data_IF_063159908897
#
_entry.id   IF_063159908897
#
_cell.length_a   1.000
_cell.length_b   1.000
_cell.length_c   1.000
_cell.angle_alpha   90.00
_cell.angle_beta   90.00
_cell.angle_gamma   90.00
#
_symmetry.space_group_name_H-M   'P 1'
#
loop_
_entity.id
_entity.type
_entity.pdbx_description
1 polymer ?
#
# COMPACT_ATOMS: atom_id res chain seq x y z
N UNK A 1 27.91 14.08 34.34
CA UNK A 1 26.69 13.01 34.17
C UNK A 1 27.09 11.79 34.85
N UNK A 2 28.17 11.32 35.30
CA UNK A 2 28.75 10.28 35.48
C UNK A 2 27.95 9.67 37.54
N UNK A 3 27.82 11.05 38.05
CA UNK A 3 27.40 10.96 39.65
C UNK A 3 25.88 10.75 39.16
N UNK A 4 25.08 11.14 38.21
CA UNK A 4 23.91 10.90 38.47
C UNK A 4 23.93 9.80 38.02
N UNK A 5 24.12 8.58 37.63
CA UNK A 5 23.86 7.53 37.81
C UNK A 5 24.37 6.71 38.69
N UNK A 6 24.80 6.60 39.77
CA UNK A 6 25.23 5.84 40.68
C UNK A 6 24.55 6.25 41.34
N UNK A 7 23.38 6.81 42.18
CA UNK A 7 22.22 7.50 42.76
C UNK A 7 21.19 6.43 42.62
N UNK A 8 21.18 6.16 41.23
CA UNK A 8 19.55 5.06 40.84
C UNK A 8 19.84 3.95 41.02
N UNK A 9 20.96 3.61 41.61
CA UNK A 9 21.19 2.07 41.05
C UNK A 9 20.56 1.49 43.14
N UNK A 10 20.03 2.55 43.85
CA UNK A 10 19.63 2.09 45.22
C UNK A 10 17.70 2.23 45.37
N UNK A 11 17.26 2.50 44.46
CA UNK A 11 15.69 2.70 44.34
C UNK A 11 15.05 3.86 44.55
N UNK A 12 15.56 5.21 45.65
CA UNK A 12 15.14 6.07 45.86
C UNK A 12 16.15 7.71 46.00
N UNK A 13 15.17 8.43 45.48
CA UNK A 13 16.78 9.36 45.24
C UNK A 13 15.96 10.97 46.19
N UNK A 14 16.33 11.46 46.79
CA UNK A 14 15.83 11.85 48.00
C UNK A 14 16.58 13.58 47.39
N UNK A 15 15.52 14.50 47.18
CA UNK A 15 15.85 15.83 46.66
C UNK A 15 15.39 17.16 47.87
N UNK A 16 16.43 17.51 48.61
CA UNK A 16 15.75 18.35 49.48
C UNK A 16 15.98 20.14 48.82
N UNK A 17 14.40 20.06 48.57
CA UNK A 17 14.10 21.39 48.44
C UNK A 17 13.12 22.35 49.39
N UNK A 18 13.34 23.19 50.07
CA UNK A 18 12.30 23.58 50.73
C UNK A 18 11.56 22.67 51.92
N UNK A 19 12.16 22.40 52.78
CA UNK A 19 11.66 21.91 53.65
C UNK A 19 10.94 20.20 53.65
N UNK A 20 10.53 20.49 52.46
CA UNK A 20 9.39 19.22 52.33
C UNK A 20 10.16 17.69 51.33
N UNK A 21 10.12 16.73 52.07
CA UNK A 21 10.49 15.53 51.88
C UNK A 21 9.83 15.14 50.58
N UNK A 22 9.47 15.29 49.48
CA UNK A 22 9.55 14.86 48.31
C UNK A 22 10.31 13.27 47.88
N UNK A 23 9.42 12.31 47.96
CA UNK A 23 9.86 10.89 47.25
C UNK A 23 9.55 10.64 45.97
N UNK A 24 10.38 10.98 45.09
CA UNK A 24 10.36 10.07 43.64
C UNK A 24 10.30 8.92 43.23
N UNK A 25 9.66 7.75 43.32
CA UNK A 25 10.08 6.90 43.15
C UNK A 25 10.22 6.37 41.61
N UNK A 26 11.57 6.24 41.41
CA UNK A 26 12.42 6.30 40.23
C UNK A 26 11.54 4.52 39.67
N UNK A 27 10.66 4.87 38.69
CA UNK A 27 10.45 3.26 37.61
C UNK A 27 11.03 3.08 37.13
N UNK A 28 11.43 1.76 37.29
CA UNK A 28 12.74 1.03 36.23
C UNK A 28 12.10 0.66 35.60
N UNK A 29 11.98 1.39 33.72
CA UNK A 29 11.76 0.76 32.87
C UNK A 29 12.52 -0.06 32.60
N UNK A 30 11.86 -1.01 32.91
CA UNK A 30 13.22 -2.35 31.96
C UNK A 30 12.67 -2.75 30.68
N UNK A 31 13.48 -2.34 30.36
CA UNK A 31 14.05 -2.14 28.79
C UNK A 31 12.72 -4.02 28.39
N UNK A 32 11.86 -3.90 27.36
CA UNK A 32 10.55 -4.72 27.16
C UNK A 32 11.35 -5.79 26.13
N UNK A 33 11.92 -6.96 26.65
CA UNK A 33 13.06 -8.06 25.90
C UNK A 33 12.34 -8.44 24.88
N UNK A 34 12.52 -8.01 23.66
CA UNK A 34 12.15 -7.94 22.26
C UNK A 34 12.34 -9.30 22.01
N UNK A 35 10.71 -9.91 22.06
CA UNK A 35 10.21 -11.30 22.24
C UNK A 35 10.30 -12.01 20.67
N UNK A 36 10.96 -12.70 20.45
CA UNK A 36 11.50 -13.28 19.45
C UNK A 36 10.38 -14.24 18.46
N UNK A 37 9.46 -13.44 17.54
CA UNK A 37 8.37 -13.88 16.88
C UNK A 37 8.70 -14.71 15.52
N UNK A 38 8.31 -16.02 15.93
CA UNK A 38 8.39 -16.79 14.76
C UNK A 38 6.55 -16.99 14.70
N UNK A 39 6.28 -16.44 13.29
CA UNK A 39 4.72 -16.39 13.11
C UNK A 39 3.93 -17.81 12.80
N UNK A 40 4.53 -18.85 12.79
CA UNK A 40 4.23 -20.19 12.53
C UNK A 40 3.60 -20.90 13.89
N UNK A 41 4.84 -20.44 14.72
CA UNK A 41 4.84 -21.14 16.18
C UNK A 41 3.55 -20.58 16.67
N UNK A 42 3.67 -18.93 16.52
CA UNK A 42 2.57 -18.16 17.16
C UNK A 42 1.26 -18.50 16.65
N UNK A 43 0.81 -18.77 15.36
CA UNK A 43 0.03 -19.36 14.90
C UNK A 43 -0.70 -21.37 14.89
N UNK A 44 0.05 -21.80 15.38
CA UNK A 44 0.15 -23.23 15.69
C UNK A 44 0.72 -23.25 17.11
N UNK A 45 0.42 -22.94 17.87
CA UNK A 45 0.32 -22.99 19.47
C UNK A 45 0.90 -24.35 19.69
N UNK A 46 1.58 -24.70 20.68
CA UNK A 46 1.91 -26.07 21.32
C UNK A 46 1.06 -26.90 21.46
N UNK A 47 -0.45 -26.44 21.90
CA UNK A 47 -1.99 -27.64 22.39
C UNK A 47 -2.08 -28.22 21.24
N UNK A 48 -1.80 -28.29 20.08
CA UNK A 48 -2.05 -29.04 18.85
C UNK A 48 -1.14 -29.81 18.29
N UNK A 49 0.69 -29.90 18.69
CA UNK A 49 1.61 -30.25 17.48
C UNK A 49 1.91 -31.41 19.37
N UNK A 50 2.83 -32.30 19.03
CA UNK A 50 3.54 -32.90 19.72
C UNK A 50 4.53 -32.22 19.34
N UNK A 51 6.01 -32.62 20.73
CA UNK A 51 6.85 -32.07 20.85
C UNK A 51 7.83 -31.68 18.96
N UNK A 52 7.53 -33.12 18.59
CA UNK A 52 8.33 -33.53 17.44
C UNK A 52 8.16 -32.73 16.42
N UNK A 53 6.99 -32.41 16.38
CA UNK A 53 6.25 -31.58 15.43
C UNK A 53 6.49 -30.75 15.29
N UNK A 54 6.22 -29.96 16.48
CA UNK A 54 6.33 -28.23 17.05
C UNK A 54 8.45 -28.12 16.98
N UNK A 55 9.38 -29.07 16.85
CA UNK A 55 10.52 -29.24 16.64
C UNK A 55 10.91 -29.06 15.05
N UNK A 56 10.16 -29.53 14.07
CA UNK A 56 9.77 -30.13 12.98
C UNK A 56 9.50 -28.56 12.58
N UNK A 57 8.54 -27.86 12.94
CA UNK A 57 7.91 -26.56 12.86
C UNK A 57 9.30 -25.50 12.66
N UNK A 58 9.98 -25.42 13.93
CA UNK A 58 11.13 -24.52 14.46
C UNK A 58 11.96 -24.75 13.23
N UNK A 59 12.66 -26.11 12.79
CA UNK A 59 13.99 -26.08 11.98
C UNK A 59 13.35 -25.96 10.51
N UNK A 60 12.30 -25.48 10.18
CA UNK A 60 11.96 -25.05 8.88
C UNK A 60 11.62 -23.61 8.85
N UNK A 61 10.97 -22.71 9.81
CA UNK A 61 10.74 -21.92 10.42
C UNK A 61 11.99 -21.11 10.21
N UNK A 62 13.05 -21.68 11.25
CA UNK A 62 13.88 -20.55 11.44
C UNK A 62 15.40 -21.20 10.50
N UNK A 63 14.84 -21.85 9.02
CA UNK A 63 15.61 -22.32 8.43
C UNK A 63 17.35 -23.02 8.68
N UNK A 64 17.32 -23.62 9.86
CA UNK A 64 18.40 -24.12 10.33
C UNK A 64 19.00 -25.43 9.22
N UNK A 65 18.12 -25.95 8.83
CA UNK A 65 19.00 -26.48 7.32
C UNK A 65 19.81 -25.84 6.44
N UNK A 66 19.25 -24.71 5.91
CA UNK A 66 20.21 -24.06 5.04
C UNK A 66 21.81 -24.16 5.21
N UNK A 67 21.84 -24.72 6.24
CA UNK A 67 23.54 -24.52 6.89
C UNK A 67 23.45 -25.89 7.48
N UNK A 68 22.68 -26.47 8.38
CA UNK A 68 22.95 -27.96 8.61
C UNK A 68 22.68 -29.11 7.56
N UNK A 69 21.94 -28.38 7.11
CA UNK A 69 21.65 -29.59 5.33
C UNK A 69 20.44 -30.77 6.06
N UNK A 70 20.09 -31.31 5.50
CA UNK A 70 18.92 -32.65 5.57
C UNK A 70 19.25 -33.29 6.28
N UNK A 71 18.00 -33.30 7.81
CA UNK A 71 17.98 -34.39 8.69
C UNK A 71 17.54 -35.45 8.25
N UNK A 72 18.29 -37.10 8.26
CA UNK A 72 18.33 -37.92 8.01
C UNK A 72 16.58 -38.67 8.13
N UNK A 73 15.68 -38.95 7.44
CA UNK A 73 14.40 -38.98 8.07
C UNK A 73 13.46 -38.16 8.16
N UNK A 74 13.57 -36.81 8.23
CA UNK A 74 12.78 -35.48 8.45
C UNK A 74 12.81 -34.63 7.07
N UNK A 75 12.07 -35.13 5.51
CA UNK A 75 11.91 -34.28 4.73
C UNK A 75 11.24 -32.80 5.39
N UNK A 76 12.25 -31.56 5.66
CA UNK A 76 12.02 -30.64 5.85
C UNK A 76 12.75 -29.77 4.52
N UNK A 77 11.97 -29.04 3.91
CA UNK A 77 12.33 -27.74 2.79
C UNK A 77 12.76 -26.44 3.05
N UNK A 78 13.95 -26.21 2.97
CA UNK A 78 14.38 -25.02 3.10
C UNK A 78 13.62 -23.96 2.92
N UNK A 79 13.62 -22.81 3.81
CA UNK A 79 12.90 -21.61 3.32
C UNK A 79 13.97 -20.94 2.08
N UNK A 80 13.43 -20.74 1.02
CA UNK A 80 14.20 -20.18 0.15
C UNK A 80 13.58 -18.42 0.28
N UNK A 81 14.87 -17.13 0.16
CA UNK A 81 14.93 -15.93 0.05
C UNK A 81 14.56 -15.58 -0.81
N UNK A 82 13.83 -13.95 0.05
CA UNK A 82 13.60 -13.65 -1.31
C UNK A 82 14.31 -12.86 -2.36
N UNK A 83 13.92 -13.16 -3.79
CA UNK A 83 14.31 -13.02 -5.10
C UNK A 83 14.50 -10.87 -4.94
N UNK A 84 15.76 -10.86 -5.08
CA UNK A 84 16.23 -9.56 -5.75
C UNK A 84 16.58 -8.78 -6.65
N UNK A 85 15.72 -9.60 -7.71
CA UNK A 85 15.59 -9.01 -9.24
C UNK A 85 14.88 -8.10 -9.04
N UNK A 86 15.08 -7.00 -9.82
CA UNK A 86 14.53 -5.83 -10.06
C UNK A 86 14.17 -5.21 -9.12
N UNK A 87 14.57 -5.23 -7.91
CA UNK A 87 13.76 -4.56 -6.12
C UNK A 87 13.76 -3.20 -6.54
N UNK A 88 14.41 -3.03 -7.35
CA UNK A 88 14.94 -1.03 -7.77
C UNK A 88 13.17 -0.70 -8.18
N UNK A 89 12.77 -1.59 -9.00
CA UNK A 89 11.13 -1.33 -9.44
C UNK A 89 10.03 -1.35 -8.51
N UNK A 90 10.38 -2.51 -7.45
CA UNK A 90 9.39 -2.57 -7.11
C UNK A 90 9.32 -2.10 -5.11
N UNK A 91 10.65 -1.97 -4.60
CA UNK A 91 10.30 -1.48 -3.45
C UNK A 91 11.24 -0.19 -3.33
N UNK A 92 10.95 0.71 -2.21
CA UNK A 92 11.12 1.92 -2.27
C UNK A 92 12.38 2.26 -1.57
N UNK A 93 13.64 2.90 -1.83
CA UNK A 93 14.75 2.67 -1.24
C UNK A 93 14.82 3.29 0.06
N UNK A 94 13.79 3.88 0.49
CA UNK A 94 14.24 5.03 1.71
C UNK A 94 13.47 3.27 2.79
N UNK A 95 12.58 2.55 2.40
CA UNK A 95 12.05 1.22 2.65
C UNK A 95 13.83 0.41 3.12
N UNK A 96 14.15 0.12 1.54
CA UNK A 96 15.48 -0.69 1.92
C UNK A 96 16.22 -0.95 2.65
N UNK A 97 16.95 0.66 2.73
CA UNK A 97 17.29 0.93 3.70
C UNK A 97 17.59 1.11 4.79
N UNK A 98 16.01 1.13 5.45
CA UNK A 98 15.69 1.03 7.18
C UNK A 98 15.24 -0.21 7.27
N UNK A 99 15.65 -1.17 6.22
CA UNK A 99 14.65 -2.61 6.70
C UNK A 99 16.70 -3.17 6.86
N UNK A 100 17.68 -2.86 6.25
CA UNK A 100 18.93 -3.26 6.26
C UNK A 100 19.44 -3.09 7.59
N UNK A 101 18.90 -1.82 7.91
CA UNK A 101 19.77 -1.45 9.52
C UNK A 101 19.51 -2.03 10.51
N UNK A 102 17.89 -2.03 10.64
CA UNK A 102 16.96 -2.87 11.72
C UNK A 102 15.96 -3.74 11.39
N UNK A 103 16.06 -5.37 10.50
CA UNK A 103 14.99 -5.91 9.89
C UNK A 103 13.74 -6.43 11.02
N UNK A 104 14.19 -6.58 12.09
CA UNK A 104 12.93 -6.79 12.89
C UNK A 104 12.07 -5.68 13.72
N UNK A 105 12.67 -4.64 13.17
CA UNK A 105 12.25 -3.44 13.74
C UNK A 105 11.14 -3.37 12.56
N UNK A 106 11.07 -3.51 11.86
CA UNK A 106 10.87 -2.96 10.53
C UNK A 106 9.67 -4.47 10.13
N UNK A 107 9.55 -5.16 10.59
CA UNK A 107 9.34 -6.41 10.17
C UNK A 107 9.47 -7.52 11.20
N UNK A 108 8.60 -7.68 12.40
CA UNK A 108 8.97 -8.04 13.13
C UNK A 108 8.28 -9.43 12.70
N UNK A 109 9.31 -10.30 13.26
CA UNK A 109 9.29 -12.20 12.78
C UNK A 109 10.31 -12.73 12.03
N UNK A 110 10.87 -11.35 10.51
CA UNK A 110 11.46 -11.58 9.95
C UNK A 110 12.71 -13.03 10.03
N UNK A 111 12.76 -13.85 8.95
CA UNK A 111 14.31 -14.07 9.23
C UNK A 111 15.67 -14.19 8.91
N UNK A 112 15.26 -12.67 8.40
CA UNK A 112 16.65 -12.07 8.23
C UNK A 112 17.33 -11.28 9.49
N UNK A 113 18.59 -12.25 9.65
CA UNK A 113 19.45 -11.01 10.49
C UNK A 113 20.17 -9.76 10.88
N UNK A 114 20.17 -9.14 11.86
CA UNK A 114 20.23 -8.04 11.78
C UNK A 114 21.91 -8.47 11.45
N UNK A 115 22.14 -7.24 10.00
CA UNK A 115 23.55 -7.42 9.96
C UNK A 115 24.73 -6.66 10.45
N UNK A 116 24.98 -6.96 11.73
CA UNK A 116 25.96 -5.47 12.41
C UNK A 116 26.67 -4.74 12.00
N UNK A 117 27.48 -5.47 11.22
CA UNK A 117 28.50 -4.65 10.36
C UNK A 117 28.11 -3.65 9.32
N UNK A 118 27.45 -3.78 8.71
CA UNK A 118 26.37 -3.42 7.55
C UNK A 118 25.82 -2.39 8.55
N UNK A 119 24.60 -3.03 9.44
CA UNK A 119 24.13 -1.60 10.51
C UNK A 119 24.91 -0.66 11.00
N UNK A 120 26.39 -0.60 11.32
CA UNK A 120 27.40 0.19 11.76
C UNK A 120 27.67 0.79 11.43
N UNK A 121 27.44 0.97 9.88
CA UNK A 121 28.31 1.91 8.75
C UNK A 121 27.12 2.10 8.18
N UNK A 122 26.99 3.61 8.01
CA UNK A 122 25.93 4.20 6.79
C UNK A 122 26.37 4.19 5.63
N UNK A 123 27.56 4.35 5.13
CA UNK A 123 28.25 3.96 3.97
C UNK A 123 28.34 3.08 3.44
N UNK A 124 27.85 1.63 4.08
CA UNK A 124 27.75 0.52 3.58
C UNK A 124 26.13 0.23 3.72
N UNK A 125 25.34 0.87 4.25
CA UNK A 125 24.17 0.62 4.30
C UNK A 125 23.49 1.39 2.34
N UNK A 126 24.18 2.82 2.67
CA UNK A 126 23.82 3.55 1.51
C UNK A 126 24.26 2.77 -0.16
N UNK A 127 25.52 2.52 -0.03
CA UNK A 127 25.98 1.52 -1.03
C UNK A 127 25.38 0.72 -1.49
N UNK A 128 24.84 -0.27 -0.41
CA UNK A 128 24.09 -1.77 -0.68
C UNK A 128 22.61 -1.28 -1.00
N UNK A 129 22.02 -0.29 -0.22
CA UNK A 129 20.69 0.18 -0.80
C UNK A 129 20.75 0.58 -2.40
N UNK A 130 21.75 1.76 -2.58
CA UNK A 130 21.97 2.13 -4.09
C UNK A 130 22.19 0.91 -5.08
N UNK A 131 22.96 -0.21 -4.91
CA UNK A 131 22.98 -1.13 -5.77
C UNK A 131 21.70 -1.92 -5.55
N UNK A 132 21.04 -2.01 -4.85
CA UNK A 132 19.71 -2.80 -4.45
C UNK A 132 19.12 -1.93 -5.34
N UNK A 133 18.81 -0.96 -5.38
CA UNK A 133 17.56 0.22 -6.11
C UNK A 133 18.42 0.98 -7.23
N UNK A 134 19.34 0.29 -7.73
CA UNK A 134 20.54 1.03 -8.77
C UNK A 134 19.36 0.61 -10.24
N UNK A 135 19.15 1.86 -11.07
CA UNK A 135 18.46 2.25 -12.38
C UNK A 135 17.07 1.33 -11.89
N UNK A 136 16.42 1.57 -10.96
CA UNK A 136 14.89 1.25 -10.36
C UNK A 136 14.23 2.69 -10.81
N UNK A 137 12.83 3.32 -11.41
CA UNK A 137 11.91 4.26 -11.31
C UNK A 137 11.13 3.91 -10.51
N UNK A 138 10.70 3.17 -9.58
CA UNK A 138 10.98 3.38 -7.66
C UNK A 138 10.01 4.91 -7.41
N UNK A 139 8.20 5.08 -7.61
CA UNK A 139 7.99 6.60 -7.90
C UNK A 139 6.71 5.95 -6.37
N UNK A 140 6.41 7.06 -5.67
CA UNK A 140 4.89 7.27 -5.58
C UNK A 140 4.16 7.35 -5.95
N UNK A 141 2.83 7.18 -6.37
CA UNK A 141 1.68 7.37 -7.16
C UNK A 141 0.51 7.70 -6.40
N UNK A 142 0.06 8.19 -7.13
CA UNK A 142 -1.64 8.55 -6.93
C UNK A 142 -2.18 7.49 -7.03
N UNK A 143 -3.35 7.17 -6.02
CA UNK A 143 -3.96 5.77 -5.60
C UNK A 143 -5.71 6.60 -5.59
N UNK A 144 -6.09 5.87 -6.85
CA UNK A 144 -7.56 5.94 -7.65
C UNK A 144 -8.50 6.14 -5.87
N UNK A 145 -9.06 6.86 -5.97
CA UNK A 145 -10.43 6.68 -5.02
C UNK A 145 -11.59 5.54 -5.70
N UNK A 146 -11.49 5.29 -6.75
CA UNK A 146 -12.33 4.34 -7.34
C UNK A 146 -11.75 2.56 -7.32
N UNK A 147 -10.16 2.76 -7.54
CA UNK A 147 -9.90 1.26 -7.27
C UNK A 147 -9.59 1.08 -5.77
N UNK A 148 -9.31 2.07 -5.11
CA UNK A 148 -9.78 1.51 -3.24
C UNK A 148 -10.95 1.39 -2.97
N UNK A 149 -11.86 1.85 -3.03
CA UNK A 149 -13.37 1.05 -3.17
C UNK A 149 -13.26 -0.20 -3.88
N UNK A 150 -13.43 -0.18 -5.12
CA UNK A 150 -13.43 -2.14 -5.69
C UNK A 150 -12.32 -2.84 -4.77
N UNK A 151 -11.18 -2.34 -4.38
CA UNK A 151 -9.90 -3.24 -4.01
C UNK A 151 -10.60 -3.73 -2.36
N UNK A 152 -11.20 -2.10 -1.84
CA UNK A 152 -12.15 -2.85 -0.22
C UNK A 152 -12.69 -4.27 -0.30
N UNK A 153 -14.06 -3.66 -1.56
CA UNK A 153 -14.61 -5.31 -1.39
C UNK A 153 -13.71 -6.48 -1.96
N UNK A 154 -13.35 -6.17 -2.67
CA UNK A 154 -12.38 -6.99 -3.41
C UNK A 154 -11.45 -8.07 -2.20
N UNK A 155 -10.83 -7.13 -1.34
CA UNK A 155 -10.32 -7.85 -0.17
C UNK A 155 -10.69 -8.82 0.37
N UNK A 156 -12.09 -8.36 0.86
CA UNK A 156 -12.56 -8.87 1.99
C UNK A 156 -13.46 -10.25 1.07
N UNK A 157 -13.48 -10.15 -0.14
CA UNK A 157 -14.64 -11.34 -0.97
C UNK A 157 -13.28 -12.61 -1.55
N UNK A 158 -12.20 -11.78 -1.68
CA UNK A 158 -11.51 -13.32 -2.25
C UNK A 158 -10.91 -13.36 -0.82
N UNK A 159 -11.29 -13.10 0.56
CA UNK A 159 -10.78 -13.61 1.47
C UNK A 159 -9.40 -13.67 1.84
N UNK A 160 -8.65 -12.43 1.51
CA UNK A 160 -7.75 -11.78 2.23
C UNK A 160 -7.46 -11.47 3.65
N UNK A 161 -8.84 -10.69 4.40
CA UNK A 161 -9.32 -10.41 5.79
C UNK A 161 -8.85 -11.92 6.49
N UNK A 162 -9.13 -13.02 6.10
CA UNK A 162 -8.87 -14.08 6.63
C UNK A 162 -7.67 -14.45 7.31
N UNK A 163 -6.87 -14.11 6.61
CA UNK A 163 -4.86 -14.01 7.00
C UNK A 163 -4.43 -12.82 7.42
N UNK A 164 -5.01 -12.07 6.97
CA UNK A 164 -4.17 -10.71 7.35
C UNK A 164 -4.90 -9.54 7.90
N UNK A 165 -6.25 -10.08 8.22
CA UNK A 165 -7.54 -9.38 9.10
C UNK A 165 -7.71 -8.04 8.58
N UNK A 166 -9.47 -7.69 8.78
CA UNK A 166 -9.39 -6.44 8.43
C UNK A 166 -8.50 -5.25 8.39
N UNK A 167 -8.32 -4.43 7.21
CA UNK A 167 -7.42 -3.25 6.70
C UNK A 167 -8.18 -2.24 7.30
N UNK A 168 -9.78 -1.77 7.37
CA UNK A 168 -10.48 -0.61 7.83
C UNK A 168 -10.11 -0.33 9.24
N UNK A 169 -10.27 1.41 8.90
CA UNK A 169 -10.17 1.96 10.61
C UNK A 169 -11.21 0.91 11.28
N UNK A 170 -10.86 0.78 12.90
CA UNK A 170 -11.39 0.60 13.90
C UNK A 170 -13.13 1.36 13.62
N UNK A 171 -12.81 2.39 13.60
CA UNK A 171 -14.47 2.89 13.88
C UNK A 171 -15.36 2.54 12.69
N UNK A 172 -15.18 2.22 11.34
CA UNK A 172 -15.63 1.75 10.34
C UNK A 172 -15.58 0.06 10.15
N UNK A 173 -14.77 -0.79 11.20
CA UNK A 173 -15.18 -1.99 11.64
C UNK A 173 -16.49 -1.62 12.25
N UNK A 174 -16.24 -0.72 13.60
CA UNK A 174 -17.38 -0.73 14.61
C UNK A 174 -18.71 -0.25 14.17
N UNK A 175 -18.79 0.91 13.06
CA UNK A 175 -19.73 0.95 12.31
C UNK A 175 -20.47 -0.12 11.62
N UNK A 176 -19.69 -1.37 10.90
CA UNK A 176 -20.42 -1.62 10.22
C UNK A 176 -20.86 -3.63 11.05
N UNK A 177 -20.34 -3.56 12.35
CA UNK A 177 -20.93 -4.47 13.26
C UNK A 177 -21.70 -4.06 13.73
N UNK A 178 -22.16 -3.01 14.22
CA UNK A 178 -23.46 -2.29 14.67
C UNK A 178 -24.21 -1.96 13.28
N UNK A 179 -24.08 -2.59 12.47
CA UNK A 179 -25.33 -2.49 11.46
C UNK A 179 -25.82 -1.14 10.92
N UNK A 180 -25.00 -0.45 9.98
CA UNK A 180 -25.27 0.70 9.69
C UNK A 180 -27.17 1.63 10.39
N UNK A 181 -26.77 2.01 11.35
CA UNK A 181 -27.55 3.21 11.95
C UNK A 181 -26.86 4.27 12.16
N UNK A 182 -27.38 5.11 11.91
CA UNK A 182 -26.95 6.69 12.53
C UNK A 182 -27.13 6.67 14.05
N UNK A 183 -26.43 7.31 14.83
CA UNK A 183 -26.73 7.42 16.55
C UNK A 183 -28.58 7.52 16.69
N UNK A 184 -29.23 6.50 17.19
CA UNK A 184 -30.36 7.23 17.49
C UNK A 184 -29.80 7.89 18.77
N UNK A 185 -30.38 8.63 19.20
CA UNK A 185 -30.10 9.56 20.28
C UNK A 185 -30.35 9.08 21.19
N UNK A 186 -29.20 9.70 22.81
CA UNK A 186 -29.60 9.07 23.63
C UNK A 186 -30.60 8.97 24.20
N UNK A 187 -30.20 7.52 25.20
CA UNK A 187 -31.20 6.70 26.31
C UNK A 187 -30.07 5.33 26.79
N UNK A 188 -29.47 5.57 27.48
CA UNK A 188 -28.94 4.96 28.68
C UNK A 188 -27.45 4.60 29.18
N UNK A 189 -27.51 5.96 30.01
CA UNK A 189 -25.72 5.61 30.46
C UNK A 189 -25.95 5.32 31.73
N UNK A 190 -25.88 3.85 31.97
CA UNK A 190 -26.02 2.91 32.81
C UNK A 190 -25.15 1.74 33.48
N UNK A 191 -24.69 1.72 32.01
CA UNK A 191 -23.76 0.30 31.98
C UNK A 191 -22.01 0.85 32.53
N UNK A 192 -21.54 0.51 34.05
CA UNK A 192 -20.59 1.04 34.32
C UNK A 192 -19.13 -0.37 33.34
N UNK A 193 -20.16 -1.82 32.92
CA UNK A 193 -19.48 -2.93 32.25
C UNK A 193 -18.84 -2.87 30.88
N UNK A 194 -19.31 -1.34 30.04
CA UNK A 194 -19.22 -1.04 28.74
C UNK A 194 -17.94 -0.63 28.37
N UNK A 195 -17.30 0.41 29.16
CA UNK A 195 -15.95 0.78 29.17
C UNK A 195 -14.98 -0.22 29.06
N UNK A 196 -15.11 -1.25 29.55
CA UNK A 196 -14.53 -1.99 30.16
C UNK A 196 -14.64 -3.11 29.06
N UNK A 197 -15.91 -3.69 28.52
CA UNK A 197 -16.08 -4.30 27.27
C UNK A 197 -15.12 -4.01 25.56
N UNK A 198 -15.05 -2.50 25.52
CA UNK A 198 -14.40 -1.55 24.35
C UNK A 198 -12.83 -1.48 24.49
N UNK A 199 -12.45 -1.16 25.67
CA UNK A 199 -11.16 -1.35 25.91
C UNK A 199 -10.68 -2.82 25.74
N UNK A 200 -11.27 -3.92 26.12
CA UNK A 200 -10.96 -5.61 25.41
C UNK A 200 -11.34 -5.86 24.38
N UNK A 201 -11.83 -5.03 23.17
CA UNK A 201 -12.42 -5.02 22.30
C UNK A 201 -11.06 -4.53 21.15
N UNK A 202 -10.48 -3.40 21.42
CA UNK A 202 -9.20 -2.83 21.09
C UNK A 202 -7.98 -3.09 21.55
N UNK A 203 -7.71 -4.45 22.64
CA UNK A 203 -6.62 -5.05 23.41
C UNK A 203 -6.88 -6.50 21.99
N UNK A 204 -7.83 -6.93 21.14
CA UNK A 204 -8.17 -8.10 20.96
C UNK A 204 -7.23 -7.65 19.21
N UNK A 205 -7.08 -6.39 18.74
CA UNK A 205 -6.68 -6.11 17.48
C UNK A 205 -5.21 -6.67 17.64
N UNK A 206 -4.73 -7.31 18.12
CA UNK A 206 -3.18 -8.28 18.38
C UNK A 206 -3.33 -9.59 18.13
N UNK A 207 -4.37 -10.11 17.74
CA UNK A 207 -4.07 -11.44 17.56
C UNK A 207 -4.24 -11.97 16.17
N UNK A 208 -4.47 -11.16 15.43
CA UNK A 208 -4.05 -11.15 13.83
C UNK A 208 -2.80 -12.30 13.33
N UNK A 209 -2.82 -13.13 12.34
CA UNK A 209 -1.74 -14.05 11.79
C UNK A 209 -0.62 -13.39 11.13
N UNK A 210 -1.04 -12.41 10.21
CA UNK A 210 0.38 -12.44 9.47
C UNK A 210 -0.19 -10.46 9.60
N UNK A 211 0.28 -9.49 9.59
CA UNK A 211 0.04 -8.12 9.68
C UNK A 211 0.69 -7.49 9.16
N UNK A 212 0.20 -6.86 8.20
CA UNK A 212 1.10 -6.42 6.53
C UNK A 212 2.08 -5.06 6.87
N UNK A 213 1.66 -4.55 8.19
CA UNK A 213 2.39 -3.37 7.98
C UNK A 213 1.77 -2.17 7.39
N UNK A 214 3.10 -1.22 7.13
CA UNK A 214 3.09 -0.06 6.57
C UNK A 214 3.58 -0.46 4.99
N UNK A 215 2.32 -0.77 4.47
CA UNK A 215 2.68 -1.81 2.81
C UNK A 215 3.08 0.04 1.76
N UNK A 216 2.36 1.05 2.23
CA UNK A 216 2.23 2.57 1.21
C UNK A 216 4.13 3.19 1.58
N UNK A 217 4.81 2.52 2.23
CA UNK A 217 6.25 2.81 2.48
C UNK A 217 7.21 2.13 1.60
N UNK A 218 6.62 0.72 1.49
CA UNK A 218 7.56 -0.35 0.72
C UNK A 218 7.38 -0.54 -0.22
N UNK A 219 6.29 -0.57 -1.18
CA UNK A 219 5.77 -0.92 -2.62
C UNK A 219 5.52 0.07 -3.22
N UNK A 220 6.07 -0.09 -4.05
CA UNK A 220 5.16 0.82 -5.58
C UNK A 220 4.25 0.03 -6.14
N UNK A 221 3.03 0.55 -6.58
CA UNK A 221 2.00 -0.14 -6.78
C UNK A 221 1.78 -0.74 -8.12
N UNK A 222 2.74 -0.81 -8.73
CA UNK A 222 3.30 -2.31 -9.81
C UNK A 222 3.61 -2.98 -9.01
N UNK A 223 5.08 -2.82 -8.15
CA UNK A 223 5.71 -3.99 -7.45
C UNK A 223 4.57 -4.63 -6.66
N UNK A 224 3.60 -4.19 -5.90
CA UNK A 224 2.46 -4.76 -5.01
C UNK A 224 1.85 -5.54 -6.22
N UNK A 225 0.83 -4.91 -7.06
CA UNK A 225 -0.14 -5.92 -8.26
C UNK A 225 0.97 -7.02 -8.89
N UNK A 226 2.51 -7.15 -8.88
CA UNK A 226 2.97 -8.18 -9.45
C UNK A 226 3.49 -9.30 -8.38
N UNK A 227 3.48 -8.43 -6.84
CA UNK A 227 3.46 -9.49 -5.83
C UNK A 227 2.08 -10.05 -5.52
N UNK A 228 0.45 -9.58 -5.81
CA UNK A 228 -0.53 -9.88 -5.89
C UNK A 228 -0.75 -11.00 -6.51
N UNK A 229 -0.32 -10.86 -7.99
CA UNK A 229 -0.79 -12.31 -8.80
C UNK A 229 0.35 -12.94 -8.46
N UNK A 230 1.17 -13.11 -8.49
CA UNK A 230 2.53 -13.83 -8.17
C UNK A 230 3.48 -14.17 -7.61
N UNK A 231 2.82 -14.16 -6.04
CA UNK A 231 3.35 -13.38 -4.73
C UNK A 231 5.17 -14.92 -4.90
N UNK A 232 4.79 -16.17 -5.51
CA UNK A 232 5.98 -17.24 -5.35
C UNK A 232 7.16 -16.35 -6.19
N UNK A 233 6.95 -15.81 -7.36
CA UNK A 233 7.96 -15.38 -8.29
C UNK A 233 8.69 -14.54 -7.36
N UNK A 234 8.70 -13.43 -6.53
CA UNK A 234 9.44 -12.70 -5.74
C UNK A 234 9.31 -13.30 -4.30
N UNK A 235 8.63 -14.25 -4.01
CA UNK A 235 9.15 -14.95 -2.46
C UNK A 235 8.64 -16.34 -2.88
N UNK A 236 9.35 -17.23 -3.50
CA UNK A 236 9.27 -18.33 -3.78
C UNK A 236 9.42 -19.08 -2.49
N UNK A 237 9.95 -19.30 -1.26
CA UNK A 237 9.67 -19.36 0.33
C UNK A 237 8.50 -18.77 0.77
N UNK A 238 7.74 -17.99 0.22
CA UNK A 238 6.34 -17.83 0.66
C UNK A 238 5.20 -18.60 1.13
N UNK A 239 4.18 -18.13 1.61
CA UNK A 239 3.09 -18.92 2.22
C UNK A 239 2.01 -18.06 1.78
N UNK A 240 2.05 -16.88 0.89
CA UNK A 240 0.77 -16.33 0.64
C UNK A 240 0.41 -17.33 -1.11
N UNK A 241 -0.85 -17.55 -0.49
CA UNK A 241 -1.23 -18.61 -2.07
C UNK A 241 -1.79 -17.82 -3.31
N UNK A 242 -1.52 -18.27 -4.74
CA UNK A 242 -1.89 -17.30 -5.33
C UNK A 242 -3.73 -17.22 -5.07
N UNK A 243 -4.34 -15.78 -5.38
CA UNK A 243 -5.66 -15.94 -5.31
C UNK A 243 -6.14 -15.60 -6.62
N UNK A 244 -6.05 -15.91 -7.68
CA UNK A 244 -5.81 -15.87 -8.92
C UNK A 244 -6.57 -14.50 -9.40
N UNK A 245 -6.23 -13.75 -8.74
CA UNK A 245 -6.53 -11.99 -8.88
C UNK A 245 -6.06 -11.49 -10.99
N UNK A 246 -7.43 -11.24 -11.55
CA UNK A 246 -7.05 -10.43 -12.86
C UNK A 246 -5.91 -9.28 -12.73
N UNK A 247 -5.06 -8.65 -13.25
CA UNK A 247 -4.39 -7.74 -13.63
C UNK A 247 -5.41 -6.00 -12.83
N UNK A 248 -6.70 -6.13 -13.55
CA UNK A 248 -7.83 -5.23 -12.79
C UNK A 248 -8.11 -5.37 -11.46
N UNK A 249 -8.42 -6.40 -10.67
CA UNK A 249 -8.25 -6.83 -9.27
C UNK A 249 -7.54 -6.61 -8.95
N UNK A 250 -6.04 -7.08 -9.46
CA UNK A 250 -4.90 -7.06 -8.38
C UNK A 250 -4.45 -5.27 -8.04
N UNK A 251 -4.60 -4.92 -9.26
CA UNK A 251 -4.50 -3.02 -9.10
C UNK A 251 -5.71 -2.85 -8.04
N UNK A 252 -6.78 -2.88 -8.20
CA UNK A 252 -7.83 -2.82 -7.05
C UNK A 252 -7.62 -2.95 -5.79
N UNK A 253 -7.00 -4.12 -5.13
CA UNK A 253 -6.41 -4.29 -4.23
C UNK A 253 -5.36 -4.16 -3.76
N UNK A 254 -4.55 -3.70 -4.76
CA UNK A 254 -2.98 -3.32 -4.21
C UNK A 254 -3.55 -1.71 -4.38
N UNK A 255 -4.33 -0.90 -4.79
CA UNK A 255 -4.58 0.62 -4.41
C UNK A 255 -5.08 0.71 -3.14
N UNK A 256 -6.25 -0.28 -2.81
CA UNK A 256 -6.52 -0.20 -1.79
C UNK A 256 -5.56 -0.61 -0.25
N UNK A 257 -4.94 -1.07 -0.18
CA UNK A 257 -3.49 -1.97 0.31
C UNK A 257 -2.74 -0.35 0.57
N UNK A 258 -2.56 0.21 -0.48
CA UNK A 258 -1.66 1.78 -0.56
C UNK A 258 -2.15 2.94 -0.99
N UNK A 259 -3.85 2.84 -0.30
CA UNK A 259 -5.03 4.20 -0.16
C UNK A 259 -3.69 5.40 0.99
N UNK A 260 -3.22 5.06 1.93
CA UNK A 260 -2.23 6.05 2.75
C UNK A 260 -1.16 6.39 1.49
N UNK A 261 -0.79 6.36 0.73
CA UNK A 261 0.41 6.81 0.00
C UNK A 261 -0.56 8.32 -0.65
N UNK A 262 0.48 9.59 0.27
CA UNK A 262 0.66 10.75 -0.28
C UNK A 262 1.21 11.12 -1.57
N UNK A 263 0.90 11.85 -2.36
CA UNK A 263 1.29 12.26 -3.20
C UNK A 263 0.85 14.04 -3.95
N UNK A 264 1.67 14.72 -3.98
CA UNK A 264 1.11 16.25 -4.11
C UNK A 264 -0.11 15.90 -5.91
N UNK A 265 -0.60 16.73 -5.56
CA UNK A 265 -1.81 16.86 -6.48
C UNK A 265 -1.31 17.57 -7.93
N UNK A 266 -1.68 16.24 -9.03
CA UNK A 266 -0.27 16.88 -10.34
C UNK A 266 -1.13 16.48 -11.89
N UNK A 267 -2.80 17.05 -11.64
CA UNK A 267 -3.40 16.81 -12.53
C UNK A 267 -4.12 17.85 -12.26
N UNK A 268 -4.70 18.77 -13.39
CA UNK A 268 -6.21 19.53 -12.91
C UNK A 268 -7.00 19.18 -13.53
N UNK A 269 -8.67 19.06 -12.97
CA UNK A 269 -9.62 18.67 -13.43
C UNK A 269 -10.96 19.48 -13.41
N UNK A 270 -12.11 19.44 -14.37
CA UNK A 270 -13.06 20.60 -14.64
C UNK A 270 -13.97 19.16 -14.78
N UNK A 271 -14.92 19.57 -13.79
CA UNK A 271 -16.27 18.86 -13.50
C UNK A 271 -17.75 19.74 -14.61
N UNK A 272 -18.74 19.04 -14.79
CA UNK A 272 -19.55 19.41 -15.84
C UNK A 272 -20.36 18.19 -15.30
N UNK A 273 -21.91 18.72 -14.96
CA UNK A 273 -23.78 18.23 -15.17
C UNK A 273 -23.83 18.27 -16.68
N UNK A 274 -24.72 17.04 -16.69
CA UNK A 274 -25.43 17.62 -18.20
C UNK A 274 -25.65 15.89 -18.91
N UNK A 275 -26.66 15.70 -19.40
CA UNK A 275 -26.91 14.03 -19.79
C UNK A 275 -25.79 14.19 -21.81
N UNK A 276 -25.24 13.41 -21.84
CA UNK A 276 -24.82 12.99 -23.26
C UNK A 276 -24.96 11.82 -23.48
N UNK A 277 -24.69 11.48 -24.76
CA UNK A 277 -25.00 9.88 -25.26
C UNK A 277 -23.72 9.53 -25.84
N UNK A 278 -22.51 10.81 -26.29
CA UNK A 278 -21.41 11.32 -26.63
C UNK A 278 -20.52 11.89 -25.83
N UNK A 279 -19.15 11.92 -25.90
CA UNK A 279 -18.55 13.24 -25.28
C UNK A 279 -18.43 14.46 -25.63
N UNK A 280 -18.85 15.24 -25.05
CA UNK A 280 -19.04 17.03 -25.27
C UNK A 280 -18.48 17.38 -26.00
N UNK A 281 -18.57 18.99 -26.38
CA UNK A 281 -17.79 19.68 -26.75
C UNK A 281 -17.38 20.61 -24.95
N UNK A 282 -16.57 20.33 -24.56
CA UNK A 282 -16.19 20.81 -23.05
C UNK A 282 -15.35 22.25 -23.48
N UNK A 283 -15.04 22.78 -24.40
CA UNK A 283 -15.07 24.30 -24.82
C UNK A 283 -16.56 24.85 -25.14
N UNK A 284 -17.36 24.28 -24.83
CA UNK A 284 -18.82 25.16 -25.11
C UNK A 284 -19.31 25.32 -23.78
N UNK A 285 -18.52 23.77 -22.96
CA UNK A 285 -19.11 23.89 -21.18
C UNK A 285 -19.06 24.47 -20.10
N UNK A 286 -19.65 25.34 -19.43
CA UNK A 286 -19.68 25.92 -18.39
C UNK A 286 -19.12 24.71 -16.97
N UNK A 287 -17.82 24.40 -16.32
CA UNK A 287 -17.51 23.70 -15.60
C UNK A 287 -18.45 24.15 -14.67
N UNK A 288 -19.03 22.87 -13.81
CA UNK A 288 -19.54 23.09 -12.60
C UNK A 288 -18.51 23.34 -10.94
N UNK A 289 -17.84 22.94 -11.48
CA UNK A 289 -16.32 23.10 -10.47
C UNK A 289 -15.04 22.84 -11.26
N UNK A 290 -14.07 23.20 -10.58
CA UNK A 290 -12.17 22.78 -11.07
C UNK A 290 -11.22 22.88 -9.78
N UNK A 291 -10.27 22.10 -10.06
CA UNK A 291 -9.97 22.13 -8.69
C UNK A 291 -8.37 21.33 -9.52
N UNK A 292 -7.70 20.62 -8.78
CA UNK A 292 -6.46 19.66 -8.40
C UNK A 292 -6.52 18.36 -8.19
N UNK A 293 -6.08 17.38 -9.16
CA UNK A 293 -6.56 15.98 -8.05
C UNK A 293 -5.23 15.37 -8.53
N UNK A 294 -4.93 13.80 -8.47
CA UNK A 294 -3.99 13.04 -8.26
C UNK A 294 -3.89 11.97 -9.20
N UNK A 295 -5.37 11.47 -9.49
CA UNK A 295 -5.37 10.57 -10.72
C UNK A 295 -6.57 11.14 -11.50
N UNK A 296 -6.91 10.29 -12.19
CA UNK A 296 -8.33 9.87 -13.26
C UNK A 296 -9.44 9.97 -12.70
N UNK A 297 -10.01 9.56 -11.21
CA UNK A 297 -10.62 8.97 -10.84
C UNK A 297 -12.00 9.66 -11.52
N UNK A 298 -13.44 8.94 -11.35
CA UNK A 298 -14.23 9.33 -12.17
C UNK A 298 -15.24 9.42 -10.75
N UNK A 299 -15.14 9.19 -9.45
CA UNK A 299 -16.19 9.06 -8.57
C UNK A 299 -15.82 11.30 -7.97
N UNK A 300 -15.07 12.16 -8.93
CA UNK A 300 -14.85 13.43 -8.54
C UNK A 300 -16.38 14.26 -9.28
N UNK A 301 -17.30 14.68 -7.64
CA UNK A 301 -18.08 14.96 -8.56
C UNK A 301 -19.01 15.09 -7.32
N UNK A 302 -20.41 15.73 -7.64
CA UNK A 302 -21.46 15.46 -6.36
C UNK A 302 -22.41 14.29 -7.13
N UNK A 303 -22.57 14.10 -8.66
CA UNK A 303 -23.28 12.76 -9.25
C UNK A 303 -22.61 12.08 -9.62
N UNK A 304 -23.43 10.71 -9.01
CA UNK A 304 -22.96 9.55 -9.95
C UNK A 304 -23.41 9.22 -11.69
N UNK A 305 -24.23 10.25 -12.12
CA UNK A 305 -24.86 9.84 -13.53
C UNK A 305 -25.25 11.20 -13.67
N UNK A 306 -25.28 11.37 -14.97
CA UNK A 306 -25.09 12.51 -15.88
C UNK A 306 -24.26 13.46 -15.51
N UNK A 307 -22.94 13.00 -15.71
CA UNK A 307 -21.69 14.17 -15.73
C UNK A 307 -20.56 13.95 -16.41
N UNK A 308 -19.81 14.79 -16.70
CA UNK A 308 -18.36 14.87 -17.22
C UNK A 308 -17.35 15.43 -16.79
N UNK A 309 -16.31 15.08 -17.11
CA UNK A 309 -15.05 15.37 -16.30
C UNK A 309 -14.18 15.50 -17.55
N UNK A 310 -13.26 16.52 -16.86
CA UNK A 310 -11.88 16.70 -18.16
C UNK A 310 -10.92 17.32 -17.25
N UNK A 311 -9.19 16.05 -17.74
CA UNK A 311 -8.53 16.13 -16.88
C UNK A 311 -7.28 16.68 -17.70
N UNK A 312 -6.77 17.84 -17.03
CA UNK A 312 -5.44 18.75 -17.97
C UNK A 312 -4.08 18.41 -16.87
N UNK A 313 -3.22 18.07 -17.56
CA UNK A 313 -2.05 18.26 -17.17
C UNK A 313 -0.79 17.79 -18.49
N UNK A 314 0.38 17.37 -17.64
CA UNK A 314 1.59 17.13 -18.28
C UNK A 314 2.15 15.79 -18.69
N UNK A 315 2.22 15.25 -19.32
CA UNK A 315 3.06 13.73 -18.88
C UNK A 315 4.12 13.80 -19.61
N UNK A 316 5.07 13.26 -18.32
CA UNK A 316 6.84 13.13 -18.35
C UNK A 316 7.20 11.72 -19.21
N UNK A 317 7.65 12.18 -20.42
CA UNK A 317 8.05 10.44 -21.10
C UNK A 317 9.94 10.35 -20.71
N UNK A 318 10.29 9.71 -19.71
CA UNK A 318 11.75 9.33 -19.87
C UNK A 318 12.24 9.22 -20.36
N UNK A 319 12.16 8.17 -21.71
CA UNK A 319 12.78 7.96 -23.23
C UNK A 319 11.89 8.09 -24.32
N UNK A 320 12.26 8.38 -25.31
CA UNK A 320 11.74 8.59 -26.86
C UNK A 320 11.50 7.20 -27.08
N UNK A 321 10.00 6.82 -28.00
CA UNK A 321 10.26 5.46 -28.48
C UNK A 321 8.35 5.77 -28.61
N UNK A 322 7.65 4.41 -28.76
CA UNK A 322 6.78 4.07 -28.91
C UNK A 322 5.80 3.34 -27.45
N UNK A 323 4.77 4.00 -27.09
CA UNK A 323 4.34 4.18 -26.01
C UNK A 323 3.03 3.59 -26.12
N UNK A 324 2.49 2.73 -25.59
CA UNK A 324 0.91 2.60 -25.34
C UNK A 324 0.12 3.08 -24.52
N UNK A 325 -0.97 3.68 -24.73
CA UNK A 325 -1.87 3.79 -23.63
C UNK A 325 -3.24 2.83 -23.54
N UNK A 326 -3.67 2.36 -22.52
CA UNK A 326 -4.38 1.94 -22.24
C UNK A 326 -6.04 2.39 -21.54
N UNK A 327 -7.17 2.57 -21.94
CA UNK A 327 -8.09 3.06 -21.04
C UNK A 327 -9.03 2.25 -20.95
N UNK A 328 -9.53 2.22 -19.50
CA UNK A 328 -11.30 1.43 -19.34
C UNK A 328 -11.98 2.31 -19.01
N UNK A 329 -13.17 2.54 -19.78
CA UNK A 329 -14.30 3.54 -19.31
C UNK A 329 -15.74 2.72 -18.99
N UNK A 330 -16.63 2.66 -17.85
CA UNK A 330 -18.01 3.09 -18.18
C UNK A 330 -18.35 4.16 -19.10
N UNK A 331 -19.24 3.69 -19.99
CA UNK A 331 -19.30 4.96 -20.83
C UNK A 331 -18.18 5.47 -21.60
N UNK A 332 -18.20 7.26 -22.74
CA UNK A 332 -17.34 7.64 -23.29
C UNK A 332 -16.16 8.26 -22.32
N UNK A 333 -14.98 8.05 -22.68
CA UNK A 333 -13.89 8.45 -22.83
C UNK A 333 -12.81 8.73 -24.11
N UNK A 334 -12.21 9.57 -23.78
CA UNK A 334 -10.99 10.03 -24.97
C UNK A 334 -9.57 10.69 -24.38
N UNK A 335 -8.69 9.98 -24.39
CA UNK A 335 -7.10 10.22 -24.67
C UNK A 335 -6.56 11.01 -25.39
N UNK A 336 -6.05 12.56 -25.16
CA UNK A 336 -4.99 13.02 -26.38
C UNK A 336 -4.02 13.48 -25.64
N UNK A 337 -2.44 13.30 -26.21
CA UNK A 337 -1.41 13.51 -25.82
C UNK A 337 -0.85 14.42 -26.62
N UNK A 338 -0.43 15.72 -26.55
CA UNK A 338 -0.25 16.72 -27.61
C UNK A 338 -1.51 16.68 -28.16
N UNK A 339 -1.54 17.28 -29.89
CA UNK A 339 -2.60 17.27 -30.54
C UNK A 339 -3.03 16.24 -30.93
N UNK A 340 -2.42 14.88 -30.45
CA UNK A 340 -2.82 13.54 -31.25
C UNK A 340 -3.70 13.10 -29.88
N UNK A 341 -4.96 12.47 -30.79
CA UNK A 341 -6.00 11.55 -30.33
C UNK A 341 -5.01 10.11 -30.48
N UNK A 342 -5.15 9.38 -28.67
CA UNK A 342 -4.30 8.73 -28.78
C UNK A 342 -5.52 7.22 -28.31
N UNK A 343 -6.02 7.29 -27.95
CA UNK A 343 -7.45 6.54 -27.54
C UNK A 343 -9.13 7.08 -27.48
N UNK A 344 -10.03 6.23 -28.65
CA UNK A 344 -11.44 7.15 -28.09
C UNK A 344 -12.39 6.09 -27.96
N UNK A 345 -12.61 6.28 -26.69
CA UNK A 345 -13.77 5.33 -26.34
C UNK A 345 -15.18 5.74 -26.27
N UNK A 346 -15.87 6.24 -27.06
CA UNK A 346 -16.32 7.31 -27.11
C UNK A 346 -18.13 6.05 -27.01
N UNK A 347 -19.19 7.32 -26.40
CA UNK A 347 -20.31 6.15 -26.55
C UNK A 347 -20.83 5.82 -25.68
N UNK A 348 -21.97 5.54 -25.36
CA UNK A 348 -22.69 4.64 -23.75
C UNK A 348 -22.49 3.19 -24.17
N UNK A 349 -22.13 2.79 -22.86
CA UNK A 349 -21.39 1.08 -22.90
C UNK A 349 -20.64 0.88 -21.82
N UNK A 350 -21.52 -0.63 -20.93
CA UNK A 350 -20.46 -0.91 -19.97
C UNK A 350 -18.99 -0.60 -19.83
N UNK A 351 -18.80 -0.94 -18.64
CA UNK A 351 -16.98 -0.74 -18.46
C UNK A 351 -16.47 -1.76 -19.55
N UNK A 352 -15.71 -1.13 -20.67
CA UNK A 352 -15.38 -1.65 -21.86
C UNK A 352 -13.34 -0.98 -22.04
N UNK A 353 -12.57 -1.80 -22.32
CA UNK A 353 -10.94 -1.80 -22.53
C UNK A 353 -10.58 -0.85 -23.88
N UNK A 354 -10.16 -0.35 -24.04
CA UNK A 354 -9.39 0.24 -25.15
C UNK A 354 -8.11 0.38 -25.25
N UNK A 355 -7.13 0.13 -26.33
CA UNK A 355 -5.83 0.98 -26.28
C UNK A 355 -5.36 1.62 -27.24
N UNK A 356 -4.60 2.28 -27.58
CA UNK A 356 -3.74 3.21 -28.42
C UNK A 356 -2.46 3.64 -28.57
N UNK A 357 -1.39 3.60 -29.97
CA UNK A 357 -0.06 3.59 -29.91
C UNK A 357 0.29 5.07 -30.04
N UNK A 358 1.70 5.57 -29.40
CA UNK A 358 1.90 7.24 -29.86
C UNK A 358 3.40 6.81 -29.61
N UNK A 359 3.86 7.42 -30.78
CA UNK A 359 5.07 7.79 -30.88
C UNK A 359 5.50 9.64 -30.37
N UNK A 360 6.53 9.26 -28.76
CA UNK A 360 6.79 10.55 -28.11
C UNK A 360 8.35 10.35 -27.90
N UNK A 361 8.67 11.67 -28.01
CA UNK A 361 10.09 11.87 -27.81
C UNK A 361 10.01 11.94 -26.01
N UNK A 362 11.35 11.73 -25.77
CA UNK A 362 11.53 12.26 -23.87
C UNK A 362 11.21 13.24 -23.59
N UNK A 363 11.08 13.84 -22.54
CA UNK A 363 10.28 14.90 -22.21
C UNK A 363 8.38 15.09 -21.76
N UNK A 364 8.41 16.43 -21.79
CA UNK A 364 7.26 16.78 -21.43
C UNK A 364 6.09 16.69 -22.68
N UNK A 365 4.75 16.53 -22.56
CA UNK A 365 3.87 16.53 -23.45
C UNK A 365 2.45 16.90 -22.89
N UNK A 366 1.81 17.47 -23.29
CA UNK A 366 0.21 18.05 -22.94
C UNK A 366 -0.75 16.65 -22.92
N UNK A 367 -1.27 16.96 -21.90
CA UNK A 367 -1.93 15.54 -21.53
C UNK A 367 -3.53 16.24 -21.52
N UNK A 368 -4.58 15.57 -22.12
CA UNK A 368 -5.90 15.77 -22.11
C UNK A 368 -6.77 14.39 -21.72
N UNK A 369 -7.25 13.93 -20.98
CA UNK A 369 -8.23 12.59 -20.34
C UNK A 369 -9.80 13.77 -20.21
N UNK A 370 -10.89 13.04 -21.20
CA UNK A 370 -11.74 13.29 -21.34
C UNK A 370 -12.90 12.08 -20.89
N UNK A 371 -14.05 12.29 -20.20
CA UNK A 371 -14.59 11.29 -19.90
C UNK A 371 -15.93 11.86 -19.59
N UNK A 372 -17.71 10.97 -20.11
CA UNK A 372 -18.76 11.18 -18.99
C UNK A 372 -19.01 10.17 -18.80
N UNK A 373 -20.24 10.20 -17.79
CA UNK A 373 -20.99 8.73 -17.20
C UNK A 373 -22.64 9.39 -17.80
N UNK A 374 -23.37 8.45 -18.40
CA UNK A 374 -24.65 9.01 -18.00
C UNK A 374 -25.34 8.28 -17.36
N UNK A 375 -25.16 6.99 -16.91
CA UNK A 375 -25.92 6.45 -16.25
C UNK A 375 -25.56 4.52 -15.85
N UNK A 376 -25.13 4.60 -14.77
CA UNK A 376 -24.63 3.08 -14.51
C UNK A 376 -23.85 3.06 -13.40
N UNK A 377 -22.54 2.09 -13.39
CA UNK A 377 -21.62 2.31 -12.16
C UNK A 377 -20.37 3.50 -12.94
N UNK A 378 -20.10 3.87 -12.17
CA UNK A 378 -18.56 5.00 -12.86
C UNK A 378 -17.52 4.36 -12.89
N UNK A 379 -16.64 3.79 -13.74
CA UNK A 379 -15.29 3.68 -13.93
C UNK A 379 -14.88 4.40 -15.02
N UNK A 380 -13.25 5.04 -14.35
CA UNK A 380 -12.55 5.29 -15.31
C UNK A 380 -11.25 5.14 -15.01
N UNK A 381 -10.02 4.67 -15.85
CA UNK A 381 -8.86 4.35 -15.95
C UNK A 381 -7.79 4.26 -17.06
N UNK A 382 -6.89 4.75 -16.48
CA UNK A 382 -5.85 5.35 -17.55
C UNK A 382 -4.72 4.48 -17.72
N UNK A 383 -3.68 4.20 -18.38
CA UNK A 383 -2.82 3.33 -18.07
C UNK A 383 -2.04 3.34 -19.18
N UNK A 384 -0.38 3.26 -18.94
CA UNK A 384 0.70 3.28 -20.59
C UNK A 384 1.71 2.28 -19.81
N UNK A 385 2.26 1.92 -20.57
CA UNK A 385 3.25 0.70 -21.34
C UNK A 385 4.30 1.28 -22.11
N UNK A 386 5.38 1.36 -21.96
CA UNK A 386 6.60 1.53 -23.28
C UNK A 386 7.91 1.19 -22.62
N UNK A 387 9.24 2.22 -23.89
CA UNK A 387 10.05 1.58 -23.45
C UNK A 387 11.02 1.47 -22.33
N UNK A 388 11.31 0.82 -21.33
CA UNK A 388 11.56 0.55 -20.27
C UNK A 388 10.57 1.37 -18.90
N UNK A 389 9.30 1.17 -19.25
CA UNK A 389 8.41 1.25 -18.64
C UNK A 389 7.24 0.29 -18.67
N UNK A 390 7.32 -0.82 -17.62
CA UNK A 390 6.14 -1.29 -17.22
C UNK A 390 4.78 -0.83 -17.32
N UNK A 391 3.75 -1.46 -17.57
CA UNK A 391 2.13 -0.99 -17.49
C UNK A 391 1.43 -0.08 -16.25
N UNK A 392 1.04 0.61 -16.05
CA UNK A 392 0.85 1.63 -14.82
C UNK A 392 -0.29 2.44 -15.36
N UNK A 393 -0.71 3.36 -14.50
CA UNK A 393 -1.20 4.74 -14.09
C UNK A 393 -0.46 5.60 -15.02
N UNK A 394 -1.48 5.91 -16.01
CA UNK A 394 -0.69 7.26 -16.39
C UNK A 394 -0.21 8.37 -15.51
N UNK A 395 -1.17 8.25 -14.75
CA UNK A 395 -0.93 9.78 -13.42
C UNK A 395 0.47 9.31 -12.74
N UNK A 396 1.12 8.63 -12.98
CA UNK A 396 2.39 8.80 -12.31
C UNK A 396 3.44 9.19 -13.14
N UNK A 397 3.45 9.89 -14.17
CA UNK A 397 3.88 10.68 -15.14
C UNK A 397 3.61 12.09 -15.14
N UNK A 398 2.40 12.12 -14.91
CA UNK A 398 1.72 13.91 -14.78
C UNK A 398 2.23 14.55 -13.84
N UNK A 399 2.77 15.93 -14.79
CA UNK A 399 2.65 17.32 -14.02
C UNK A 399 2.11 18.34 -14.08
N UNK A 400 1.60 18.93 -13.12
CA UNK A 400 0.23 20.57 -13.27
C UNK A 400 1.34 21.34 -14.33
N UNK A 401 2.82 21.36 -14.63
CA UNK A 401 3.24 22.15 -15.22
C UNK A 401 4.60 21.23 -15.91
N UNK A 402 4.83 22.09 -17.27
CA UNK A 402 5.88 21.59 -18.56
C UNK A 402 6.93 20.84 -17.67
N UNK A 403 7.41 21.68 -16.88
CA UNK A 403 8.79 21.59 -16.14
C UNK A 403 8.41 20.71 -15.07
N UNK A 404 9.29 19.12 -15.19
CA UNK A 404 9.47 18.47 -14.12
C UNK A 404 9.82 19.15 -12.58
N UNK A 405 9.45 19.05 -11.56
CA UNK A 405 10.06 19.38 -10.42
C UNK A 405 11.47 18.36 -10.06
#
# INVERSE_FOLDING_TARGET
MERLKTLCRAGVLWLVAGGALLTVQCLSLKAEEAVSVVPAWQRFRAEHLTSEQAGRLLISELNCQSCHGSYAGLTVQPRQAPILTAAAQRLNPAHVRQFLQNPQQVKPGTVMPRLHTAASDPAVLDALTAFLTAGGGWRAMAISADAVRRGEDLFHRVGCAACHGDQRSAEVIDALRRGLAPPADEEDEDDPDAVAKSAKTAATQSDFLMPLGRLEEKYSLAGLMQFLREPHLVRPGGRMPSLNLSPEESRDVASYLLRKVQVEANIEYEYFEGSWDKLPDFSALKAVSKGTTTDFSAGIGARQNDFALRFLGYVQIPRAGEYRVHVTSDDGSRVLIGEREVVNNDGIHPPVGRSGTVQLTAGSHALVVEYFEQGGGEELSVEIEGPGLSRQPLSALTTLTREAR
#
